data_IF_789006679270
#
_entry.id   IF_789006679270
#
_cell.length_a   1.000
_cell.length_b   1.000
_cell.length_c   1.000
_cell.angle_alpha   90.00
_cell.angle_beta   90.00
_cell.angle_gamma   90.00
#
_symmetry.space_group_name_H-M   'P 1'
#
loop_
_entity.id
_entity.type
_entity.pdbx_description
1 polymer ?
#
# COMPACT_ATOMS: atom_id res chain seq x y z
N UNK A 1 17.03 0.74 8.42
CA UNK A 1 15.97 0.31 7.22
C UNK A 1 15.59 1.61 6.54
N UNK A 2 15.59 1.28 5.09
CA UNK A 2 15.17 2.87 4.12
C UNK A 2 14.08 3.01 4.72
N UNK A 3 13.34 4.10 4.82
CA UNK A 3 11.53 3.94 4.56
C UNK A 3 11.23 3.58 3.14
N UNK A 4 9.51 3.22 2.61
CA UNK A 4 9.19 2.75 1.38
C UNK A 4 9.20 4.48 0.93
N UNK A 5 9.03 5.42 1.23
CA UNK A 5 8.35 6.76 1.03
C UNK A 5 9.41 7.91 1.98
N UNK A 6 10.48 8.48 1.59
CA UNK A 6 10.59 9.77 2.24
C UNK A 6 11.42 11.00 1.35
N UNK A 7 11.08 12.23 1.90
CA UNK A 7 11.66 13.31 1.38
C UNK A 7 13.30 13.56 1.97
N UNK A 8 13.75 14.27 0.73
CA UNK A 8 15.41 14.56 1.46
C UNK A 8 15.97 15.79 0.92
N UNK A 9 16.66 16.48 1.50
CA UNK A 9 17.12 17.72 0.80
C UNK A 9 18.94 17.50 -0.12
N UNK A 10 19.03 17.88 -0.73
CA UNK A 10 20.35 17.72 -1.37
C UNK A 10 21.36 19.25 -1.57
N UNK A 11 21.98 19.65 -1.24
CA UNK A 11 22.85 20.52 -1.71
C UNK A 11 23.55 20.67 -2.76
N UNK A 12 22.75 21.35 -4.02
CA UNK A 12 22.74 21.92 -5.12
C UNK A 12 23.36 23.04 -5.39
N UNK A 13 23.73 23.35 -6.37
CA UNK A 13 24.98 24.86 -7.31
C UNK A 13 24.13 26.23 -6.75
N UNK A 14 22.61 26.01 -6.76
CA UNK A 14 21.70 27.18 -6.59
C UNK A 14 20.76 27.19 -5.25
N UNK A 15 21.63 26.26 -4.74
CA UNK A 15 20.89 26.49 -3.13
C UNK A 15 20.47 24.85 -2.63
N UNK A 16 19.72 24.43 -1.80
CA UNK A 16 19.20 23.48 -1.30
C UNK A 16 17.76 22.88 -2.13
N UNK A 17 17.78 21.57 -2.83
CA UNK A 17 16.97 21.24 -3.01
C UNK A 17 16.29 20.40 -2.67
N UNK A 18 15.13 19.81 -2.37
CA UNK A 18 13.90 18.78 -2.03
C UNK A 18 13.36 17.92 -3.41
N UNK A 19 13.49 16.26 -2.65
CA UNK A 19 13.13 15.49 -3.44
C UNK A 19 12.05 14.42 -2.82
N UNK A 20 11.60 13.71 -3.43
CA UNK A 20 10.36 12.73 -2.86
C UNK A 20 11.52 11.20 -3.48
N UNK A 21 11.65 10.07 -2.50
CA UNK A 21 12.17 9.06 -3.12
C UNK A 21 11.00 8.02 -2.76
N UNK A 22 10.74 7.18 -3.80
CA UNK A 22 10.00 6.26 -3.59
C UNK A 22 10.24 5.05 -3.85
N UNK A 23 10.00 4.23 -2.87
CA UNK A 23 10.84 2.46 -3.07
C UNK A 23 10.17 1.81 -4.09
N UNK A 24 10.49 1.33 -5.37
CA UNK A 24 10.15 0.15 -6.20
C UNK A 24 11.00 -0.88 -6.31
N UNK A 25 10.42 -2.03 -7.18
CA UNK A 25 11.11 -3.45 -7.19
C UNK A 25 12.80 -3.08 -7.93
N UNK A 26 13.43 -3.38 -6.44
CA UNK A 26 14.91 -3.11 -6.99
C UNK A 26 15.71 -1.41 -6.68
N UNK A 27 15.35 -1.09 -5.95
CA UNK A 27 15.71 0.77 -5.48
C UNK A 27 14.39 1.55 -5.12
N UNK A 28 14.95 2.53 -5.71
CA UNK A 28 13.89 3.84 -5.75
C UNK A 28 13.76 4.73 -6.62
N UNK A 29 13.22 5.35 -6.80
CA UNK A 29 12.36 6.39 -7.55
C UNK A 29 12.54 7.78 -7.16
N UNK A 30 13.18 8.62 -7.94
CA UNK A 30 13.48 10.00 -6.79
C UNK A 30 12.47 11.11 -7.93
N UNK A 31 11.80 11.72 -7.03
CA UNK A 31 11.32 13.16 -8.35
C UNK A 31 11.70 14.33 -7.59
N UNK A 32 11.74 15.56 -8.47
CA UNK A 32 11.80 16.85 -7.75
C UNK A 32 10.64 17.27 -7.60
N UNK A 33 10.43 18.04 -6.52
CA UNK A 33 9.49 18.42 -5.31
C UNK A 33 8.87 19.75 -6.38
N UNK A 34 9.64 20.40 -6.95
CA UNK A 34 9.47 22.10 -7.58
C UNK A 34 8.55 21.43 -9.14
N UNK A 35 9.06 20.57 -9.47
CA UNK A 35 8.56 20.04 -10.78
C UNK A 35 7.61 18.57 -10.95
N UNK A 36 7.21 17.79 -9.81
CA UNK A 36 7.08 16.16 -9.56
C UNK A 36 7.39 15.65 -10.61
N UNK A 37 8.77 15.70 -11.70
CA UNK A 37 9.36 14.79 -12.81
C UNK A 37 9.90 13.97 -12.20
N UNK A 38 10.35 12.93 -12.70
CA UNK A 38 10.96 11.90 -12.37
C UNK A 38 12.17 11.73 -12.45
N UNK A 39 13.15 11.88 -12.07
CA UNK A 39 15.17 12.32 -12.42
C UNK A 39 15.53 11.25 -12.22
N UNK A 40 15.32 10.62 -11.44
CA UNK A 40 16.42 9.00 -11.95
C UNK A 40 15.86 7.37 -10.79
N UNK A 41 16.81 6.60 -11.13
CA UNK A 41 16.04 5.35 -10.40
C UNK A 41 17.59 5.52 -9.47
N UNK A 42 17.91 4.87 -8.38
CA UNK A 42 18.49 4.37 -7.38
C UNK A 42 18.38 3.05 -7.18
N UNK A 43 19.69 2.19 -7.02
CA UNK A 43 19.50 0.92 -5.95
C UNK A 43 19.60 1.36 -4.73
N UNK A 44 19.01 0.10 -4.13
CA UNK A 44 18.72 0.14 -2.42
C UNK A 44 20.05 0.53 -1.58
N UNK A 45 21.39 -0.01 -2.06
CA UNK A 45 22.29 0.05 -1.63
C UNK A 45 22.92 1.60 -1.96
N UNK A 46 22.86 2.07 -2.89
CA UNK A 46 23.30 3.31 -3.24
C UNK A 46 22.64 4.43 -2.75
N UNK A 47 21.40 4.50 -2.47
CA UNK A 47 19.76 5.15 -1.25
C UNK A 47 20.46 4.67 0.16
N UNK A 48 21.02 3.75 0.47
CA UNK A 48 21.94 4.07 1.63
C UNK A 48 23.00 4.41 2.00
N UNK A 49 24.29 4.04 1.11
CA UNK A 49 25.69 5.20 1.17
C UNK A 49 24.79 6.82 1.05
N UNK A 50 24.14 7.12 0.19
CA UNK A 50 23.80 8.74 -0.45
C UNK A 50 23.77 9.53 1.20
N UNK A 51 22.02 8.33 2.09
CA UNK A 51 21.92 8.86 2.84
C UNK A 51 23.06 8.69 4.09
N UNK A 52 23.83 7.71 4.55
CA UNK A 52 24.54 7.33 5.31
C UNK A 52 26.33 8.49 5.08
N UNK A 53 26.88 8.84 4.01
CA UNK A 53 27.08 9.54 3.97
C UNK A 53 26.89 11.16 3.67
N UNK A 54 25.07 11.80 3.96
CA UNK A 54 24.69 12.79 4.25
C UNK A 54 24.85 13.41 3.09
N UNK A 55 24.98 13.11 1.79
CA UNK A 55 24.71 13.75 0.37
C UNK A 55 23.60 13.52 0.61
N UNK A 56 22.06 12.99 1.22
CA UNK A 56 21.18 13.11 1.07
C UNK A 56 21.04 13.19 2.43
N UNK A 57 20.26 14.59 2.99
CA UNK A 57 19.43 14.67 4.21
C UNK A 57 17.74 14.35 4.13
N UNK A 58 17.84 12.95 4.90
CA UNK A 58 15.72 12.89 4.79
C UNK A 58 15.63 14.09 5.87
N UNK A 59 14.24 14.44 5.38
CA UNK A 59 13.53 15.70 6.12
C UNK A 59 12.19 15.21 6.57
N UNK A 60 11.96 14.19 5.82
CA UNK A 60 10.45 13.76 6.34
C UNK A 60 10.68 12.22 5.77
N UNK A 61 9.64 11.27 6.53
CA UNK A 61 9.87 9.78 5.98
C UNK A 61 8.16 9.61 6.27
N UNK A 62 7.39 8.39 5.46
CA UNK A 62 6.33 8.15 6.03
C UNK A 62 6.86 6.85 6.99
N UNK A 63 6.47 6.67 8.14
CA UNK A 63 6.36 5.79 8.61
C UNK A 63 5.20 4.69 8.37
N UNK A 64 5.36 3.48 8.48
CA UNK A 64 4.49 2.63 7.98
C UNK A 64 3.04 2.82 8.23
N UNK A 65 1.97 3.53 8.22
CA UNK A 65 0.38 3.58 8.69
C UNK A 65 0.44 2.16 7.82
N UNK A 66 0.34 1.20 8.98
CA UNK A 66 -0.86 0.41 8.67
C UNK A 66 -2.15 0.54 9.27
N UNK A 67 -2.66 1.74 9.65
CA UNK A 67 -4.36 1.60 9.77
C UNK A 67 -4.66 2.28 8.45
N UNK A 68 -3.91 3.25 7.72
CA UNK A 68 -4.57 3.83 6.28
C UNK A 68 -4.12 2.78 5.02
N UNK A 69 -3.13 2.75 5.07
CA UNK A 69 -2.33 1.97 3.85
C UNK A 69 -1.65 0.64 4.40
N UNK A 70 -1.98 -0.36 4.79
CA UNK A 70 -1.76 -1.70 4.76
C UNK A 70 -0.75 -2.55 4.03
N UNK A 71 0.39 -2.57 4.07
CA UNK A 71 0.73 -3.06 3.49
C UNK A 71 1.14 -4.65 2.57
N UNK A 72 0.00 -4.86 2.62
CA UNK A 72 -0.58 -6.43 2.51
C UNK A 72 -1.95 -5.85 1.38
N UNK A 73 -2.19 -4.54 1.10
CA UNK A 73 -2.82 -4.35 0.04
C UNK A 73 -2.38 -3.48 -0.94
N UNK A 74 -1.63 -4.16 -2.09
CA UNK A 74 -1.10 -3.68 -3.16
C UNK A 74 -1.57 -3.82 -4.55
N UNK A 75 -2.41 -2.92 -4.85
CA UNK A 75 -3.26 -2.92 -6.33
C UNK A 75 -3.45 -1.59 -6.28
N UNK A 76 -3.66 -1.02 -7.89
CA UNK A 76 -4.51 0.25 -7.98
C UNK A 76 -5.30 1.16 -7.50
N UNK A 77 -6.11 0.14 -6.50
CA UNK A 77 -7.44 0.53 -5.61
C UNK A 77 -7.40 0.02 -4.69
N UNK A 78 -7.48 0.51 -3.49
CA UNK A 78 -7.41 0.30 -2.27
C UNK A 78 -8.88 -0.89 -1.49
N UNK A 79 -8.69 -1.62 -1.18
CA UNK A 79 -9.73 -3.06 -0.85
C UNK A 79 -10.83 -2.48 -0.15
N UNK A 80 -10.94 -1.27 0.92
CA UNK A 80 -11.63 -1.08 0.92
C UNK A 80 -12.78 -0.24 -0.06
N UNK A 81 -11.83 0.59 -1.33
CA UNK A 81 -12.92 1.30 -2.36
C UNK A 81 -13.64 -0.21 -2.97
N UNK A 82 -12.87 -1.78 -2.54
CA UNK A 82 -13.78 -2.68 -4.09
C UNK A 82 -14.55 -3.16 -2.75
N UNK A 83 -14.52 -2.88 -1.37
CA UNK A 83 -15.62 -3.62 -0.52
C UNK A 83 -16.67 -2.27 -0.31
N UNK A 84 -16.69 -1.38 -0.55
CA UNK A 84 -17.44 -0.05 -0.88
C UNK A 84 -18.18 -0.18 -1.57
N UNK A 85 -17.80 -0.33 -2.78
CA UNK A 85 -18.84 -0.46 -3.84
C UNK A 85 -19.43 -1.63 -4.19
N UNK A 86 -18.73 -2.98 -4.03
CA UNK A 86 -19.37 -4.46 -3.56
C UNK A 86 -20.44 -4.80 -2.86
N UNK A 87 -20.29 -3.56 -1.80
CA UNK A 87 -21.46 -3.75 -0.74
C UNK A 87 -22.38 -2.51 -0.75
N UNK A 88 -22.73 -1.98 -2.13
CA UNK A 88 -23.60 -0.99 -1.93
C UNK A 88 -25.09 -1.58 -2.30
N UNK A 89 -26.25 -0.87 -1.59
CA UNK A 89 -27.37 -0.90 -1.65
C UNK A 89 -27.33 -2.63 -0.73
N UNK A 90 -26.37 -3.18 -0.80
CA UNK A 90 -26.56 -4.17 0.49
C UNK A 90 -26.55 -3.69 1.83
N UNK A 91 -27.72 -4.58 2.95
CA UNK A 91 -28.00 -4.16 4.24
C UNK A 91 -27.59 -5.67 5.18
N UNK A 92 -27.20 -5.45 6.10
CA UNK A 92 -26.88 -6.21 7.57
C UNK A 92 -26.15 -7.20 7.25
N UNK A 93 -26.59 -8.46 7.72
CA UNK A 93 -25.59 -9.22 7.33
C UNK A 93 -25.43 -10.01 5.66
N UNK A 94 -25.66 -9.31 5.02
CA UNK A 94 -25.25 -9.22 3.26
C UNK A 94 -24.40 -8.96 2.97
N UNK A 95 -24.27 -7.22 3.65
CA UNK A 95 -23.23 -6.53 3.19
C UNK A 95 -21.50 -6.86 4.19
N UNK A 96 -22.01 -7.27 5.51
CA UNK A 96 -21.06 -7.66 6.31
C UNK A 96 -20.19 -9.06 5.18
N UNK A 97 -21.47 -9.99 4.93
CA UNK A 97 -20.75 -11.66 4.63
C UNK A 97 -19.88 -10.74 3.22
N UNK A 98 -20.55 -10.31 2.12
CA UNK A 98 -19.95 -9.74 1.03
C UNK A 98 -18.86 -9.01 0.93
N UNK A 99 -18.38 -7.79 2.25
CA UNK A 99 -17.26 -7.52 2.21
C UNK A 99 -16.12 -8.34 2.85
N UNK A 100 -16.81 -9.32 3.77
CA UNK A 100 -15.34 -10.58 4.40
C UNK A 100 -15.24 -11.89 3.43
N UNK A 101 -15.88 -12.04 2.53
CA UNK A 101 -15.76 -12.47 1.56
C UNK A 101 -14.61 -12.24 0.54
N UNK A 102 -14.70 -10.78 0.09
CA UNK A 102 -13.75 -10.35 -0.83
C UNK A 102 -12.20 -9.57 -0.04
N UNK A 103 -12.63 -9.36 1.15
CA UNK A 103 -11.34 -9.35 2.33
C UNK A 103 -10.83 -10.26 2.32
N UNK A 104 -11.02 -11.54 2.28
CA UNK A 104 -10.61 -12.67 3.00
C UNK A 104 -9.44 -13.44 1.72
N UNK A 105 -10.43 -13.37 0.33
CA UNK A 105 -10.20 -13.54 -0.82
C UNK A 105 -8.52 -12.80 -1.44
N UNK A 106 -8.51 -11.36 -1.02
CA UNK A 106 -7.67 -10.53 -1.39
C UNK A 106 -6.42 -10.65 -0.84
N UNK A 107 -6.26 -11.32 1.07
CA UNK A 107 -5.63 -11.34 1.30
C UNK A 107 -5.04 -12.60 1.48
N UNK A 108 -5.15 -13.42 1.01
CA UNK A 108 -4.92 -15.30 1.59
C UNK A 108 -3.72 -15.43 0.75
N UNK A 109 -2.89 -14.74 -0.30
CA UNK A 109 -1.85 -15.04 -0.87
C UNK A 109 -0.24 -14.49 0.40
N UNK A 110 -1.02 -13.50 1.08
CA UNK A 110 -0.24 -12.12 1.40
C UNK A 110 0.01 -12.65 3.32
N UNK A 111 -1.51 -13.04 3.72
CA UNK A 111 -1.40 -13.25 5.05
C UNK A 111 -1.58 -14.56 5.69
N UNK A 112 -3.07 -15.20 5.61
CA UNK A 112 -3.84 -15.98 6.73
C UNK A 112 -3.49 -17.21 5.30
N UNK A 113 -3.00 -17.45 3.76
CA UNK A 113 -3.21 -18.24 3.17
C UNK A 113 -4.48 -19.44 3.10
N UNK A 114 -4.35 -20.97 3.09
CA UNK A 114 -5.64 -21.39 3.21
C UNK A 114 -6.65 -21.01 4.11
N UNK A 115 -6.72 -20.79 5.51
CA UNK A 115 -7.00 -20.17 6.46
C UNK A 115 -8.26 -18.70 5.90
N UNK A 116 -7.87 -17.81 5.50
CA UNK A 116 -8.17 -16.68 5.13
C UNK A 116 -9.16 -17.28 3.70
N UNK A 117 -9.10 -18.48 2.73
CA UNK A 117 -9.95 -19.00 2.04
C UNK A 117 -11.17 -19.78 2.58
N UNK A 118 -10.57 -20.84 3.79
CA UNK A 118 -11.63 -21.22 4.50
C UNK A 118 -12.68 -20.30 5.42
N UNK A 119 -12.40 -18.84 5.34
CA UNK A 119 -13.11 -17.70 6.34
C UNK A 119 -14.11 -17.62 4.83
N UNK A 120 -13.44 -16.97 3.74
CA UNK A 120 -14.09 -16.57 2.53
C UNK A 120 -15.44 -17.58 2.39
N UNK A 121 -14.69 -19.01 2.29
CA UNK A 121 -15.96 -19.83 2.18
C UNK A 121 -17.26 -20.01 3.43
N UNK A 122 -16.81 -19.69 4.70
CA UNK A 122 -17.54 -19.62 5.50
C UNK A 122 -18.63 -18.31 5.33
N UNK A 123 -18.21 -17.07 5.04
CA UNK A 123 -19.34 -16.20 4.87
C UNK A 123 -20.07 -16.46 3.40
N UNK A 124 -19.56 -17.02 2.66
CA UNK A 124 -19.99 -17.20 1.45
C UNK A 124 -21.55 -18.48 1.71
N UNK A 125 -21.26 -19.29 2.29
CA UNK A 125 -22.18 -20.36 2.72
C UNK A 125 -23.41 -19.44 3.38
N UNK A 126 -23.08 -18.62 4.65
CA UNK A 126 -23.83 -17.94 4.89
C UNK A 126 -24.80 -17.23 4.40
N UNK A 127 -23.88 -16.22 3.08
CA UNK A 127 -25.03 -15.20 1.89
C UNK A 127 -25.38 -16.74 1.48
N UNK A 128 -25.18 -18.05 0.70
CA UNK A 128 -26.02 -18.63 -0.55
C UNK A 128 -27.21 -19.36 1.05
N UNK A 129 -26.99 -19.46 1.81
CA UNK A 129 -28.46 -19.84 2.95
C UNK A 129 -29.16 -18.60 3.12
N UNK A 130 -28.84 -17.37 3.49
CA UNK A 130 -29.75 -16.19 3.29
C UNK A 130 -30.81 -16.55 2.36
N UNK A 131 -30.31 -16.91 1.23
CA UNK A 131 -30.97 -16.09 -0.24
C UNK A 131 -31.83 -18.09 -0.89
N UNK A 132 -31.25 -19.04 -0.50
CA UNK A 132 -31.76 -20.23 -0.18
C UNK A 132 -33.17 -20.76 0.90
N UNK A 133 -33.09 -19.63 1.70
CA UNK A 133 -34.30 -19.74 2.52
C UNK A 133 -35.09 -18.49 2.83
N UNK A 134 -34.99 -17.59 1.76
CA UNK A 134 -36.15 -16.81 1.05
C UNK A 134 -37.08 -17.45 0.45
#
# INVERSE_FOLDING_TARGET
MIPKYFEFEMNGTLGKKRYTAIQTHGGFEVYGNSTGNFIKHYGDATVARKLGEKEWLMIHKEESDNVNHPDHYQGKTEVIDIIEQATEGLQGINAVCTGNVIKYVMRFQKKGGVEDLKKAQWYLNKLIGGYENE
#
